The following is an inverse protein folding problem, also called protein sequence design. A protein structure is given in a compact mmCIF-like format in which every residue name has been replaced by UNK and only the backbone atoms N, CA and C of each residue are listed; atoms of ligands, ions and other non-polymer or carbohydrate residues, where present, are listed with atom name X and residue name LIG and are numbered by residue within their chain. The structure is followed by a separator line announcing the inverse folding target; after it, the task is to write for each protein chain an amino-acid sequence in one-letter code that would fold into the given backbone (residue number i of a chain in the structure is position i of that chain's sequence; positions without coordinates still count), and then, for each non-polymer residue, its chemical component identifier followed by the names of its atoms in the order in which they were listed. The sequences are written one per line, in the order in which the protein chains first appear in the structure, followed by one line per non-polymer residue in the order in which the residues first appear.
data_IF_808702178781
#
_entry.id   IF_808702178781
#
_cell.length_a   1.000
_cell.length_b   1.000
_cell.length_c   1.000
_cell.angle_alpha   90.00
_cell.angle_beta   90.00
_cell.angle_gamma   90.00
#
_symmetry.space_group_name_H-M   'P 1'
#
loop_
_entity.id
_entity.type
_entity.pdbx_description
1 polymer ?
#
# COMPACT_ATOMS: atom_id res chain seq x y z
N UNK A 1 -5.53 59.02 17.86
CA UNK A 1 -6.89 58.48 17.93
C UNK A 1 -7.33 58.63 16.59
N UNK A 2 -6.55 57.54 15.38
CA UNK A 2 -7.81 56.46 15.37
C UNK A 2 -7.06 55.23 14.43
N UNK A 3 -5.67 55.05 14.60
CA UNK A 3 -5.40 53.83 14.03
C UNK A 3 -5.60 52.50 13.86
N UNK A 4 -7.06 51.88 14.69
CA UNK A 4 -7.51 50.75 14.62
C UNK A 4 -8.68 50.54 13.64
N UNK A 5 -8.48 51.33 12.50
CA UNK A 5 -9.15 51.05 11.46
C UNK A 5 -8.94 51.41 9.85
N UNK A 6 -7.23 51.47 10.00
CA UNK A 6 -6.86 51.14 8.76
C UNK A 6 -7.14 49.17 8.27
N UNK A 7 -8.47 48.73 8.40
CA UNK A 7 -8.28 47.95 7.41
C UNK A 7 -6.99 46.86 7.22
N UNK A 8 -6.04 46.04 8.22
CA UNK A 8 -4.87 45.46 7.35
C UNK A 8 -5.24 44.59 5.97
N UNK A 9 -5.06 45.60 5.00
CA UNK A 9 -5.59 45.45 3.73
C UNK A 9 -4.58 43.74 3.65
N UNK A 10 -5.89 42.84 3.10
CA UNK A 10 -5.65 41.27 3.03
C UNK A 10 -5.32 41.21 1.39
N UNK A 11 -5.19 42.35 0.90
CA UNK A 11 -4.94 42.12 -0.56
C UNK A 11 -3.03 42.74 -0.49
N UNK A 12 -2.78 43.20 -0.21
CA UNK A 12 -0.93 43.45 0.60
C UNK A 12 -0.52 42.91 1.20
N UNK A 13 0.75 41.92 0.90
CA UNK A 13 1.72 41.27 1.06
C UNK A 13 2.16 42.29 2.50
N UNK A 14 2.10 41.81 3.56
CA UNK A 14 3.21 42.15 4.54
C UNK A 14 4.37 42.35 4.43
N UNK A 15 5.11 42.27 3.32
CA UNK A 15 6.04 41.74 2.96
C UNK A 15 6.45 43.11 2.13
N UNK A 16 5.49 43.84 1.46
CA UNK A 16 5.95 44.68 0.40
C UNK A 16 5.46 46.04 1.21
N UNK A 17 4.72 45.96 2.31
CA UNK A 17 4.16 47.64 3.22
C UNK A 17 5.91 47.34 4.18
N UNK A 18 6.19 46.38 4.46
CA UNK A 18 7.45 46.14 5.69
C UNK A 18 8.78 46.73 4.01
N UNK A 19 8.87 46.56 2.88
CA UNK A 19 9.87 47.28 2.30
C UNK A 19 9.63 48.28 1.45
N UNK A 20 8.53 48.66 1.41
CA UNK A 20 8.42 50.46 1.05
C UNK A 20 9.02 51.55 2.55
N UNK A 21 8.21 50.74 3.76
CA UNK A 21 8.70 51.60 4.93
C UNK A 21 10.36 51.52 5.33
N UNK A 22 10.77 50.76 4.78
CA UNK A 22 12.12 50.15 4.69
C UNK A 22 13.05 51.29 3.87
N UNK A 23 12.08 51.34 2.42
CA UNK A 23 12.81 52.31 1.91
C UNK A 23 12.43 53.56 2.32
N UNK A 24 11.53 54.42 2.34
CA UNK A 24 11.51 55.61 3.06
C UNK A 24 12.10 55.66 4.03
N UNK A 25 12.31 54.75 5.65
CA UNK A 25 13.51 55.06 6.11
C UNK A 25 15.06 55.10 5.94
N UNK A 26 15.47 54.27 4.68
CA UNK A 26 16.67 54.62 4.28
C UNK A 26 16.83 55.72 3.62
N UNK A 27 15.76 56.26 2.62
CA UNK A 27 15.85 57.72 2.00
C UNK A 27 15.90 58.99 3.43
N UNK A 28 15.00 58.41 4.48
CA UNK A 28 14.98 59.57 6.02
C UNK A 28 16.69 59.77 6.02
N UNK A 29 17.32 58.36 6.12
CA UNK A 29 18.23 58.48 6.82
C UNK A 29 19.22 58.86 5.74
N UNK A 30 19.40 58.99 4.63
CA UNK A 30 20.35 59.41 4.00
C UNK A 30 20.00 61.16 4.07
N UNK A 31 19.02 61.31 3.61
CA UNK A 31 18.98 62.77 4.03
C UNK A 31 19.41 63.25 5.09
N UNK A 32 19.04 62.54 6.61
CA UNK A 32 19.81 63.12 7.62
C UNK A 32 21.34 63.21 7.44
N UNK A 33 22.28 62.35 6.72
CA UNK A 33 23.30 62.26 6.61
C UNK A 33 23.74 63.09 5.57
N UNK A 34 23.00 63.90 4.45
CA UNK A 34 23.45 64.59 3.28
C UNK A 34 23.74 66.19 4.26
N UNK A 35 22.09 66.34 5.11
CA UNK A 35 22.31 67.16 5.83
C UNK A 35 23.06 67.50 6.91
N UNK A 36 23.68 66.55 7.28
CA UNK A 36 24.96 66.43 8.28
C UNK A 36 26.18 66.91 7.87
N UNK A 37 26.36 66.00 6.37
CA UNK A 37 27.16 66.44 5.41
C UNK A 37 27.87 67.95 4.48
N UNK A 38 26.68 68.55 4.63
CA UNK A 38 26.80 69.65 3.75
C UNK A 38 27.75 70.95 4.40
N UNK A 39 28.80 71.29 3.45
CA UNK A 39 29.89 72.12 3.73
C UNK A 39 29.74 73.63 4.56
N UNK A 40 28.34 73.90 3.73
CA UNK A 40 27.50 75.11 4.24
C UNK A 40 26.79 75.61 5.26
N UNK A 41 26.53 74.53 6.04
CA UNK A 41 26.12 74.59 7.47
C UNK A 41 27.18 74.29 8.54
N UNK A 42 28.55 73.59 7.90
CA UNK A 42 29.29 72.80 9.33
C UNK A 42 30.46 73.59 9.48
N UNK A 43 30.12 74.45 8.66
CA UNK A 43 31.79 75.86 8.67
C UNK A 43 31.78 76.44 10.13
N UNK A 44 30.54 76.31 10.69
CA UNK A 44 29.78 76.79 12.17
C UNK A 44 30.48 76.09 13.24
N UNK A 45 30.59 74.55 13.35
CA UNK A 45 31.06 73.57 14.18
C UNK A 45 32.16 74.11 15.06
N UNK A 46 33.48 73.69 13.72
CA UNK A 46 34.75 74.10 13.83
C UNK A 46 35.07 75.42 14.45
N UNK A 47 34.20 76.36 14.09
CA UNK A 47 34.39 77.59 15.01
C UNK A 47 33.78 78.55 15.60
N UNK A 48 32.64 77.64 16.41
CA UNK A 48 32.02 78.11 17.46
C UNK A 48 31.66 77.34 18.68
N UNK A 49 32.96 77.83 19.42
CA UNK A 49 33.50 77.78 20.99
C UNK A 49 33.26 79.67 21.44
N UNK A 50 32.82 81.09 20.50
CA UNK A 50 32.95 81.79 21.02
C UNK A 50 31.77 82.86 20.46
N UNK A 51 31.03 82.93 21.53
CA UNK A 51 29.62 84.31 20.82
C UNK A 51 28.23 84.19 20.42
N UNK A 52 27.52 84.10 21.65
CA UNK A 52 26.03 84.40 21.58
C UNK A 52 25.51 85.28 20.49
N UNK A 53 24.17 85.02 20.14
CA UNK A 53 22.90 86.08 19.26
C UNK A 53 22.81 86.01 18.30
N UNK A 54 22.34 85.98 17.32
CA UNK A 54 21.23 86.36 16.52
C UNK A 54 21.29 85.68 15.25
N UNK A 55 20.29 85.02 14.66
CA UNK A 55 19.23 84.87 13.48
C UNK A 55 19.68 83.64 12.78
N UNK A 56 18.78 82.94 12.73
CA UNK A 56 17.94 81.57 11.36
C UNK A 56 18.09 80.40 12.36
N UNK A 57 16.97 79.66 12.15
CA UNK A 57 16.65 78.11 11.97
C UNK A 57 17.11 77.59 11.73
N UNK A 58 18.22 76.41 11.67
CA UNK A 58 18.23 75.59 10.87
C UNK A 58 17.86 74.23 12.01
N UNK A 59 17.76 74.36 13.36
CA UNK A 59 17.77 73.35 14.54
C UNK A 59 15.87 72.72 14.27
N UNK A 60 14.83 73.03 14.07
CA UNK A 60 13.69 72.91 14.06
C UNK A 60 13.38 71.55 12.53
N UNK A 61 14.30 71.73 11.50
CA UNK A 61 14.38 70.88 10.57
C UNK A 61 14.90 69.73 10.88
N UNK A 62 16.05 69.59 11.07
CA UNK A 62 16.50 68.38 11.92
C UNK A 62 15.98 67.83 12.96
N UNK A 63 15.19 68.58 13.88
CA UNK A 63 13.72 67.75 15.01
C UNK A 63 13.04 67.23 14.35
N UNK A 64 12.69 67.57 13.31
CA UNK A 64 10.88 67.53 12.60
C UNK A 64 11.60 65.74 12.12
N UNK A 65 12.73 65.97 11.20
CA UNK A 65 13.11 64.48 10.34
C UNK A 65 13.52 63.50 11.42
N UNK A 66 14.43 64.03 12.70
CA UNK A 66 14.56 63.00 14.00
C UNK A 66 13.19 62.35 14.04
N UNK A 67 11.89 63.51 14.32
CA UNK A 67 11.20 62.71 14.91
C UNK A 67 10.66 61.74 13.65
N UNK A 68 10.18 62.43 12.72
CA UNK A 68 9.87 61.63 11.61
C UNK A 68 10.53 60.25 11.01
N UNK A 69 11.80 60.21 11.55
CA UNK A 69 12.84 58.77 12.09
C UNK A 69 11.96 57.57 13.12
N UNK A 70 11.71 58.68 14.00
CA UNK A 70 11.29 57.74 15.22
C UNK A 70 9.78 57.15 14.78
N UNK A 71 9.36 57.81 14.63
CA UNK A 71 7.78 57.48 13.44
C UNK A 71 7.57 56.41 13.47
N UNK A 72 8.92 55.56 12.09
CA UNK A 72 9.11 55.23 11.00
C UNK A 72 9.89 54.14 11.89
N UNK A 73 10.60 54.33 12.81
CA UNK A 73 10.96 53.14 13.06
C UNK A 73 10.07 52.14 13.97
N UNK A 74 9.18 53.02 14.66
CA UNK A 74 8.11 52.77 15.76
C UNK A 74 7.25 51.86 14.50
N UNK A 75 6.73 52.23 13.52
CA UNK A 75 6.10 51.65 12.74
C UNK A 75 6.39 50.69 11.90
N UNK A 76 7.46 50.38 11.91
CA UNK A 76 8.68 49.41 11.16
C UNK A 76 8.54 48.11 12.14
N UNK A 77 8.65 48.18 13.56
CA UNK A 77 8.16 47.66 14.86
C UNK A 77 7.18 47.05 14.91
N UNK A 78 5.86 47.75 14.47
CA UNK A 78 4.81 47.30 15.04
C UNK A 78 4.56 46.65 13.63
N UNK A 79 4.20 46.87 12.07
CA UNK A 79 4.46 45.63 11.25
C UNK A 79 5.21 44.48 11.45
N UNK A 80 6.40 44.65 11.94
CA UNK A 80 7.11 43.31 12.29
C UNK A 80 6.21 42.41 13.24
N UNK A 81 5.93 43.19 14.86
CA UNK A 81 4.39 42.13 15.61
C UNK A 81 3.39 41.41 14.80
N UNK A 82 2.98 42.42 13.87
CA UNK A 82 1.94 41.85 12.50
C UNK A 82 2.49 40.43 12.31
N UNK A 83 3.62 40.92 11.70
CA UNK A 83 4.14 39.77 10.70
C UNK A 83 4.47 38.58 11.82
N UNK A 84 5.25 38.77 12.76
CA UNK A 84 5.82 37.49 13.83
C UNK A 84 3.92 36.89 14.05
N UNK A 85 2.74 37.33 14.48
CA UNK A 85 1.71 36.87 14.68
C UNK A 85 1.25 36.18 13.41
N UNK A 86 1.30 36.68 12.36
CA UNK A 86 0.99 35.88 11.23
C UNK A 86 1.48 34.94 10.97
N UNK A 87 3.20 35.19 11.29
CA UNK A 87 3.89 33.34 10.81
C UNK A 87 3.30 32.59 12.18
N UNK A 88 3.49 33.04 13.56
CA UNK A 88 2.66 32.02 14.38
C UNK A 88 1.56 30.95 13.90
N UNK A 89 0.53 32.13 13.34
CA UNK A 89 -0.84 31.69 12.92
C UNK A 89 -0.57 30.55 11.49
N UNK A 90 0.41 30.85 10.98
CA UNK A 90 0.52 30.25 9.64
C UNK A 90 1.13 28.69 10.04
N UNK A 91 2.03 28.51 11.03
CA UNK A 91 2.18 27.63 11.71
C UNK A 91 1.80 26.46 12.26
N UNK A 92 0.29 27.26 13.03
CA UNK A 92 -0.74 26.60 13.81
C UNK A 92 -1.43 26.04 12.61
N UNK A 93 -2.07 26.75 11.23
CA UNK A 93 -2.57 26.60 10.23
C UNK A 93 -2.07 25.15 9.75
N UNK A 94 -0.73 25.08 9.34
CA UNK A 94 0.57 24.24 8.74
C UNK A 94 0.40 22.92 9.55
N UNK A 95 0.13 23.35 10.77
CA UNK A 95 0.08 21.93 11.99
C UNK A 95 -1.37 21.34 11.58
N UNK A 96 -2.57 21.76 11.71
CA UNK A 96 -3.84 21.64 11.67
C UNK A 96 -3.70 21.17 10.22
N UNK A 97 -3.50 21.44 8.80
CA UNK A 97 -3.54 21.47 7.58
C UNK A 97 -3.29 19.95 7.40
N UNK A 98 -1.94 19.16 8.31
CA UNK A 98 -1.10 17.82 8.41
C UNK A 98 -1.99 16.96 8.55
N UNK A 99 -3.10 17.56 10.09
CA UNK A 99 -3.94 16.53 10.85
C UNK A 99 -4.88 16.47 9.74
N UNK A 100 -5.14 17.16 9.43
CA UNK A 100 -6.76 16.95 7.98
C UNK A 100 -5.75 16.17 7.04
N UNK A 101 -4.83 16.14 6.89
CA UNK A 101 -4.51 15.01 5.63
C UNK A 101 -4.28 13.92 6.26
N UNK A 102 -3.33 13.70 7.28
CA UNK A 102 -3.91 12.62 7.99
C UNK A 102 -4.77 11.90 7.90
N UNK A 103 -6.07 12.72 8.67
CA UNK A 103 -7.16 12.50 9.00
C UNK A 103 -8.11 11.80 7.42
N UNK A 104 -7.91 12.62 6.46
CA UNK A 104 -8.18 12.26 5.11
C UNK A 104 -7.45 10.91 4.61
N UNK A 105 -6.29 10.73 4.84
CA UNK A 105 -5.88 9.18 4.66
C UNK A 105 -6.28 7.94 5.69
N UNK A 106 -6.60 8.58 6.50
CA UNK A 106 -7.30 7.68 7.39
C UNK A 106 -8.74 7.35 6.69
N UNK A 107 -9.57 8.08 6.75
CA UNK A 107 -10.99 7.58 6.16
C UNK A 107 -11.22 7.25 4.82
N UNK A 108 -10.04 7.45 3.79
CA UNK A 108 -10.34 7.04 2.32
C UNK A 108 -9.54 5.29 2.15
N UNK A 109 -8.61 4.88 3.55
CA UNK A 109 -8.20 3.95 3.88
C UNK A 109 -9.74 3.08 4.53
N UNK A 110 -10.31 3.39 5.37
CA UNK A 110 -11.69 3.10 5.97
C UNK A 110 -12.45 2.29 4.64
N UNK A 111 -12.66 3.93 4.22
CA UNK A 111 -13.76 3.70 2.83
C UNK A 111 -13.49 2.42 1.59
N UNK A 112 -11.96 2.48 1.53
CA UNK A 112 -11.73 1.27 0.66
C UNK A 112 -11.42 -0.12 1.67
N UNK A 113 -11.12 -0.28 2.74
CA UNK A 113 -11.76 -1.39 3.41
C UNK A 113 -12.93 -2.21 3.75
N UNK A 114 -13.83 -0.91 3.43
CA UNK A 114 -15.40 -0.97 3.44
C UNK A 114 -16.03 -1.55 1.86
N UNK A 115 -15.01 -1.22 1.09
CA UNK A 115 -15.44 -1.48 -0.50
C UNK A 115 -15.16 -3.29 -0.32
N UNK A 116 -13.63 -3.13 -0.11
CA UNK A 116 -12.97 -4.52 -0.08
C UNK A 116 -13.53 -5.71 0.86
N UNK A 117 -14.47 -4.95 1.72
CA UNK A 117 -15.31 -6.38 2.70
C UNK A 117 -16.69 -6.46 2.15
N UNK A 118 -17.22 -5.58 1.85
CA UNK A 118 -18.65 -5.70 0.47
C UNK A 118 -18.40 -6.18 -0.66
N UNK A 119 -17.25 -5.55 -1.40
CA UNK A 119 -17.13 -7.24 -2.70
C UNK A 119 -16.96 -8.93 -2.30
N UNK A 120 -15.70 -8.93 -0.75
CA UNK A 120 -15.65 -10.24 -0.19
C UNK A 120 -17.32 -10.94 0.34
N UNK A 121 -18.23 -10.16 0.61
CA UNK A 121 -19.75 -10.34 1.40
C UNK A 121 -20.54 -10.69 -0.20
N UNK A 122 -20.41 -9.75 -1.45
CA UNK A 122 -21.10 -10.21 -2.06
C UNK A 122 -20.78 -11.60 -2.74
N UNK A 123 -19.43 -11.91 -3.11
CA UNK A 123 -18.58 -13.27 -3.30
C UNK A 123 -19.33 -14.24 -2.41
N UNK A 124 -19.19 -13.98 -1.01
CA UNK A 124 -19.57 -15.17 -0.93
C UNK A 124 -21.25 -15.41 -0.47
N UNK A 125 -22.14 -14.44 -0.83
CA UNK A 125 -23.62 -14.53 -1.13
C UNK A 125 -23.59 -15.45 -2.52
N UNK A 126 -22.61 -15.05 -3.24
CA UNK A 126 -23.14 -15.93 -4.39
C UNK A 126 -22.63 -16.91 -4.24
N UNK A 127 -21.33 -17.91 -3.88
CA UNK A 127 -20.93 -18.92 -3.37
C UNK A 127 -21.90 -20.01 -2.03
N UNK A 128 -22.84 -19.06 -1.61
CA UNK A 128 -23.63 -19.45 -0.91
C UNK A 128 -25.16 -20.02 -1.77
N UNK A 129 -25.25 -19.42 -2.83
CA UNK A 129 -26.62 -19.57 -3.79
C UNK A 129 -26.24 -20.65 -4.42
N UNK A 130 -24.60 -20.60 -4.87
CA UNK A 130 -24.44 -21.59 -5.82
C UNK A 130 -24.62 -23.41 -5.11
N UNK A 131 -23.59 -22.85 -3.79
CA UNK A 131 -23.92 -24.07 -2.57
C UNK A 131 -25.27 -24.74 -2.47
N UNK A 132 -26.13 -23.82 -2.14
CA UNK A 132 -27.47 -23.87 -1.98
C UNK A 132 -28.19 -25.09 -3.42
N UNK A 133 -28.10 -24.52 -4.40
CA UNK A 133 -28.57 -25.15 -6.11
C UNK A 133 -27.53 -26.58 -5.79
N UNK A 134 -26.88 -26.84 -5.58
CA UNK A 134 -26.08 -27.90 -5.67
C UNK A 134 -26.06 -28.95 -4.75
N UNK A 135 -26.87 -28.11 -3.35
CA UNK A 135 -27.81 -28.84 -2.76
C UNK A 135 -28.99 -29.60 -2.53
N UNK A 136 -29.63 -28.61 -3.39
CA UNK A 136 -31.01 -29.06 -4.24
C UNK A 136 -30.79 -29.90 -5.22
N UNK A 137 -29.88 -29.93 -6.25
CA UNK A 137 -30.00 -31.03 -6.82
C UNK A 137 -29.22 -32.30 -6.60
N UNK A 138 -28.63 -32.40 -5.25
CA UNK A 138 -28.04 -33.67 -4.80
C UNK A 138 -29.04 -34.28 -4.10
N UNK A 139 -29.95 -32.91 -3.27
CA UNK A 139 -31.49 -33.62 -2.52
C UNK A 139 -32.49 -34.29 -3.60
N UNK A 140 -32.29 -34.03 -5.03
CA UNK A 140 -33.13 -34.74 -5.54
C UNK A 140 -32.89 -35.62 -6.45
N UNK A 141 -30.88 -35.84 -6.50
CA UNK A 141 -30.67 -37.07 -6.90
C UNK A 141 -29.72 -38.10 -5.82
N UNK A 142 -30.52 -38.06 -4.89
CA UNK A 142 -30.13 -39.06 -3.53
C UNK A 142 -29.84 -40.36 -3.57
N UNK A 143 -28.85 -40.44 -3.63
CA UNK A 143 -28.09 -42.26 -3.41
C UNK A 143 -28.59 -43.12 -1.95
N UNK A 144 -28.67 -43.82 -2.53
CA UNK A 144 -28.72 -44.68 -1.34
C UNK A 144 -27.28 -45.21 -0.67
N UNK A 145 -27.13 -44.97 0.74
CA UNK A 145 -25.95 -45.16 1.55
C UNK A 145 -25.68 -47.08 1.37
N UNK A 146 -26.46 -47.93 0.93
CA UNK A 146 -26.24 -49.05 0.69
C UNK A 146 -25.48 -49.19 -0.33
N UNK A 147 -25.82 -48.38 -1.84
CA UNK A 147 -25.37 -48.56 -2.89
C UNK A 147 -24.29 -48.09 -2.96
N UNK A 148 -23.73 -47.29 -1.92
CA UNK A 148 -22.26 -46.43 -2.09
C UNK A 148 -21.74 -47.90 -1.39
N UNK A 149 -21.96 -48.16 -0.30
CA UNK A 149 -20.91 -48.84 0.48
C UNK A 149 -20.94 -50.00 -0.89
N UNK A 150 -21.83 -50.81 -1.32
CA UNK A 150 -21.81 -51.94 -1.80
C UNK A 150 -20.77 -51.84 -3.06
N UNK A 151 -21.42 -50.52 -4.01
CA UNK A 151 -20.17 -50.00 -4.94
C UNK A 151 -18.36 -49.64 -4.56
N UNK A 152 -18.40 -49.16 -3.24
CA UNK A 152 -17.10 -49.04 -2.59
C UNK A 152 -16.94 -50.48 -2.15
N UNK A 153 -17.33 -51.27 -1.51
CA UNK A 153 -16.68 -52.37 -1.74
C UNK A 153 -16.15 -53.50 -2.68
N UNK A 154 -16.86 -53.20 -4.19
CA UNK A 154 -16.81 -53.41 -5.46
C UNK A 154 -15.47 -52.99 -5.93
N UNK A 155 -15.21 -51.45 -5.76
CA UNK A 155 -13.74 -50.90 -6.36
C UNK A 155 -13.06 -51.67 -5.96
N UNK A 156 -12.75 -51.12 -4.05
CA UNK A 156 -11.81 -52.18 -3.38
C UNK A 156 -11.63 -53.29 -3.36
N UNK A 157 -12.88 -53.87 -3.56
CA UNK A 157 -12.10 -55.36 -4.16
C UNK A 157 -11.60 -55.19 -5.45
N UNK A 158 -11.82 -54.53 -6.53
CA UNK A 158 -11.42 -54.41 -7.91
C UNK A 158 -9.84 -53.81 -8.12
N UNK A 159 -9.27 -53.54 -6.99
CA UNK A 159 -7.62 -53.18 -6.41
C UNK A 159 -7.38 -51.29 -7.25
N UNK A 160 -8.46 -50.72 -7.29
CA UNK A 160 -8.30 -49.63 -8.23
C UNK A 160 -7.46 -48.25 -7.24
N UNK A 161 -7.26 -48.25 -5.88
CA UNK A 161 -7.14 -47.73 -4.65
C UNK A 161 -5.99 -46.99 -4.62
N UNK A 162 -4.49 -47.73 -5.67
CA UNK A 162 -3.28 -47.21 -5.51
C UNK A 162 -2.37 -47.59 -6.67
N UNK A 163 -1.95 -46.82 -7.52
CA UNK A 163 -0.92 -46.58 -8.60
C UNK A 163 0.43 -47.64 -7.95
N UNK A 164 0.76 -48.92 -7.92
CA UNK A 164 1.82 -49.53 -6.94
C UNK A 164 2.83 -48.69 -8.11
N UNK A 165 3.85 -48.25 -7.36
CA UNK A 165 5.35 -47.58 -7.81
C UNK A 165 6.25 -48.48 -8.94
N UNK A 166 5.37 -50.06 -9.15
CA UNK A 166 5.75 -51.09 -10.34
C UNK A 166 4.76 -50.86 -11.59
N UNK A 167 4.13 -50.02 -11.88
CA UNK A 167 3.03 -49.43 -13.37
C UNK A 167 4.37 -48.93 -14.20
N UNK A 168 5.14 -48.64 -14.04
CA UNK A 168 6.82 -48.46 -14.80
C UNK A 168 7.44 -49.98 -15.58
N UNK A 169 6.89 -51.00 -14.60
CA UNK A 169 7.58 -52.15 -15.20
C UNK A 169 6.79 -53.23 -15.89
N UNK A 170 7.63 -54.23 -16.49
CA UNK A 170 6.41 -55.22 -17.73
C UNK A 170 6.28 -56.34 -16.72
N UNK A 171 6.61 -56.26 -15.45
CA UNK A 171 6.34 -57.40 -14.34
C UNK A 171 4.87 -57.67 -13.51
N UNK A 172 4.14 -56.54 -13.67
CA UNK A 172 2.97 -56.88 -12.71
C UNK A 172 1.79 -56.34 -14.04
N UNK A 173 1.25 -57.43 -14.31
CA UNK A 173 0.23 -56.91 -15.33
C UNK A 173 -1.17 -56.86 -14.95
N UNK A 174 -1.30 -56.49 -13.93
CA UNK A 174 -2.74 -55.99 -13.48
C UNK A 174 -2.80 -54.38 -13.38
N UNK A 175 -3.57 -54.12 -14.97
CA UNK A 175 -4.20 -53.18 -15.16
C UNK A 175 -5.29 -52.94 -14.49
N UNK A 176 -5.35 -51.13 -14.21
CA UNK A 176 -6.50 -50.55 -14.33
C UNK A 176 -7.78 -50.54 -14.59
N UNK A 177 -7.82 -51.22 -16.49
CA UNK A 177 -8.66 -50.88 -17.63
C UNK A 177 -8.79 -52.38 -17.69
N UNK A 178 -9.83 -53.03 -18.64
CA UNK A 178 -9.82 -54.30 -19.19
C UNK A 178 -9.23 -54.52 -20.31
N UNK A 179 -8.17 -55.66 -19.82
CA UNK A 179 -6.94 -55.84 -20.77
C UNK A 179 -7.92 -56.57 -21.95
N UNK A 180 -7.22 -56.72 -22.77
CA UNK A 180 -7.96 -57.13 -24.54
C UNK A 180 -8.33 -59.00 -23.95
N UNK A 181 -7.74 -59.77 -23.51
CA UNK A 181 -8.34 -60.75 -23.37
C UNK A 181 -9.61 -60.84 -22.17
N UNK A 182 -9.78 -60.25 -21.63
CA UNK A 182 -11.07 -59.83 -20.41
C UNK A 182 -12.14 -59.11 -21.42
N UNK A 183 -11.69 -58.18 -22.67
CA UNK A 183 -12.55 -57.57 -23.78
C UNK A 183 -13.19 -58.57 -24.40
N UNK A 184 -12.33 -59.28 -25.08
CA UNK A 184 -12.77 -60.46 -26.19
C UNK A 184 -13.46 -61.48 -25.65
N UNK A 185 -13.15 -61.48 -24.01
CA UNK A 185 -14.22 -62.74 -23.06
C UNK A 185 -15.66 -62.15 -23.10
N UNK A 186 -16.15 -60.92 -23.28
CA UNK A 186 -16.57 -60.46 -22.72
C UNK A 186 -17.82 -60.24 -24.12
N UNK A 187 -18.97 -59.74 -23.19
CA UNK A 187 -20.60 -59.95 -24.42
C UNK A 187 -20.19 -59.37 -25.86
N UNK A 188 -19.32 -58.09 -26.06
CA UNK A 188 -18.89 -57.53 -27.01
C UNK A 188 -17.94 -58.12 -28.02
N UNK A 189 -17.17 -59.39 -27.32
CA UNK A 189 -16.13 -59.83 -27.91
C UNK A 189 -17.19 -61.64 -28.61
N UNK A 190 -17.89 -61.44 -28.09
CA UNK A 190 -18.68 -62.79 -28.64
C UNK A 190 -19.46 -62.36 -29.32
N UNK A 191 -19.73 -60.75 -29.90
CA UNK A 191 -20.52 -60.73 -30.84
C UNK A 191 -19.88 -60.48 -32.13
N UNK A 192 -19.02 -60.03 -31.78
CA UNK A 192 -18.01 -60.06 -32.62
C UNK A 192 -17.15 -61.51 -33.41
N UNK A 193 -17.86 -62.35 -33.12
CA UNK A 193 -17.47 -63.68 -34.25
C UNK A 193 -15.51 -63.88 -34.33
N UNK A 194 -15.11 -62.97 -33.41
CA UNK A 194 -13.87 -63.18 -32.73
C UNK A 194 -13.10 -64.99 -32.61
N UNK A 195 -12.34 -65.58 -33.00
CA UNK A 195 -11.51 -66.64 -32.47
C UNK A 195 -11.71 -67.10 -31.03
N UNK A 196 -12.18 -67.91 -30.44
CA UNK A 196 -11.84 -68.14 -29.11
C UNK A 196 -10.63 -67.69 -28.76
N UNK A 197 -10.30 -66.70 -28.24
CA UNK A 197 -9.10 -67.44 -27.02
C UNK A 197 -8.72 -68.26 -26.49
N UNK A 198 -8.04 -69.68 -26.57
CA UNK A 198 -7.35 -70.14 -25.84
C UNK A 198 -6.47 -69.88 -24.44
N UNK A 199 -6.71 -69.29 -23.73
CA UNK A 199 -5.65 -68.81 -22.89
C UNK A 199 -6.33 -69.48 -21.50
N UNK A 200 -5.54 -70.69 -20.95
CA UNK A 200 -5.70 -71.28 -19.67
C UNK A 200 -5.88 -69.87 -18.67
N UNK A 201 -6.97 -69.90 -17.69
CA UNK A 201 -7.31 -69.39 -16.60
C UNK A 201 -6.30 -69.55 -15.94
N UNK A 202 -5.35 -68.88 -15.76
CA UNK A 202 -3.93 -69.13 -14.73
C UNK A 202 -4.50 -67.33 -13.85
N UNK A 203 -5.45 -68.64 -13.07
CA UNK A 203 -4.99 -67.67 -11.74
C UNK A 203 -3.40 -67.93 -11.36
N UNK A 204 -2.81 -66.51 -11.58
CA UNK A 204 -1.96 -66.24 -10.72
C UNK A 204 -2.01 -65.45 -9.03
N UNK A 205 -1.88 -66.28 -8.29
CA UNK A 205 -0.75 -66.63 -7.71
C UNK A 205 1.01 -67.16 -8.81
N UNK A 206 1.86 -66.17 -8.50
CA UNK A 206 3.13 -66.47 -8.11
C UNK A 206 4.43 -65.91 -8.82
N UNK A 207 5.62 -64.99 -8.09
CA UNK A 207 6.50 -65.88 -7.92
C UNK A 207 7.38 -65.87 -9.63
N UNK A 208 8.64 -64.88 -9.44
CA UNK A 208 10.29 -65.72 -9.79
C UNK A 208 10.18 -65.71 -11.28
N UNK A 209 11.01 -64.46 -12.05
CA UNK A 209 12.02 -64.50 -12.99
C UNK A 209 12.39 -65.62 -14.67
N UNK A 210 12.64 -64.92 -15.51
CA UNK A 210 13.89 -65.06 -15.94
C UNK A 210 13.78 -64.61 -17.56
N UNK A 211 14.68 -64.11 -18.53
CA UNK A 211 15.49 -64.02 -19.72
C UNK A 211 14.49 -64.40 -20.87
N UNK A 212 14.45 -63.65 -21.94
CA UNK A 212 15.27 -63.37 -22.92
C UNK A 212 15.08 -62.94 -24.50
N UNK A 213 15.34 -62.13 -24.96
CA UNK A 213 15.54 -61.49 -26.19
C UNK A 213 14.37 -61.11 -27.22
N UNK A 214 14.23 -59.68 -28.12
CA UNK A 214 14.21 -59.12 -29.03
C UNK A 214 13.66 -58.64 -29.71
N UNK A 215 14.03 -57.78 -29.98
CA UNK A 215 13.80 -56.59 -31.09
C UNK A 215 12.28 -57.10 -32.17
N UNK A 216 11.48 -55.54 -32.10
CA UNK A 216 11.06 -54.90 -33.17
C UNK A 216 9.89 -53.59 -32.05
N UNK A 217 9.96 -52.48 -32.05
CA UNK A 217 10.14 -51.63 -32.66
C UNK A 217 9.01 -51.05 -34.02
N UNK A 218 8.57 -50.12 -33.20
CA UNK A 218 8.04 -48.36 -33.72
C UNK A 218 7.72 -47.45 -32.33
N UNK A 219 8.01 -45.98 -33.00
CA UNK A 219 7.91 -45.20 -31.78
C UNK A 219 6.38 -44.47 -31.57
N UNK A 220 5.84 -43.70 -30.43
CA UNK A 220 4.89 -43.22 -29.99
C UNK A 220 4.78 -41.56 -30.93
N UNK A 221 3.64 -41.13 -31.47
CA UNK A 221 3.34 -39.64 -31.56
C UNK A 221 2.58 -39.27 -29.96
N UNK A 222 3.69 -37.97 -30.14
CA UNK A 222 3.65 -37.11 -29.00
C UNK A 222 2.18 -36.29 -28.81
N UNK A 223 1.84 -36.40 -26.95
CA UNK A 223 0.32 -35.52 -26.62
C UNK A 223 1.62 -34.50 -26.28
N UNK A 224 0.68 -33.08 -26.73
CA UNK A 224 1.19 -32.08 -25.98
C UNK A 224 0.26 -31.67 -24.51
N UNK A 225 1.16 -31.84 -23.78
CA UNK A 225 0.57 -31.39 -22.37
C UNK A 225 1.02 -29.59 -21.91
N UNK A 226 0.07 -29.21 -21.68
CA UNK A 226 -0.24 -27.56 -20.95
C UNK A 226 0.07 -28.12 -19.15
N UNK A 227 1.14 -27.50 -18.82
CA UNK A 227 1.54 -27.65 -17.37
C UNK A 227 0.76 -26.26 -17.02
N UNK A 228 -0.49 -26.75 -16.15
CA UNK A 228 -0.91 -25.44 -14.37
C UNK A 228 0.46 -25.64 -13.62
N UNK A 229 0.97 -24.70 -13.36
CA UNK A 229 2.16 -24.18 -12.30
C UNK A 229 1.18 -23.97 -10.81
N UNK A 230 0.79 -24.51 -10.10
CA UNK A 230 0.83 -24.50 -8.54
C UNK A 230 2.20 -24.31 -7.83
N UNK A 231 2.79 -23.40 -7.55
CA UNK A 231 3.73 -22.85 -6.38
C UNK A 231 3.54 -23.59 -5.15
N UNK A 232 4.35 -24.19 -4.54
CA UNK A 232 3.82 -24.81 -3.17
C UNK A 232 4.66 -23.72 -2.53
N UNK A 233 4.73 -23.14 -1.23
CA UNK A 233 4.96 -22.74 -0.44
C UNK A 233 3.97 -21.67 0.58
N UNK A 234 3.87 -22.06 1.88
CA UNK A 234 4.19 -21.79 2.93
C UNK A 234 4.21 -23.10 3.85
N UNK A 235 4.89 -23.51 4.86
CA UNK A 235 5.12 -24.22 5.60
C UNK A 235 4.91 -23.69 7.14
N UNK A 236 3.78 -23.73 8.15
CA UNK A 236 3.68 -23.15 9.19
C UNK A 236 4.42 -23.81 10.31
N UNK A 237 5.35 -22.85 10.78
CA UNK A 237 6.51 -22.57 11.79
C UNK A 237 5.58 -22.15 13.00
N UNK A 238 4.92 -22.73 13.92
CA UNK A 238 4.79 -22.80 14.94
C UNK A 238 5.63 -22.62 16.17
N UNK A 239 5.45 -21.73 17.22
CA UNK A 239 6.15 -21.80 18.40
C UNK A 239 7.67 -20.70 18.30
N UNK A 240 7.45 -20.09 19.47
CA UNK A 240 7.42 -19.78 20.86
C UNK A 240 6.75 -18.21 21.26
N UNK A 241 6.07 -18.34 22.36
CA UNK A 241 6.14 -17.43 23.73
C UNK A 241 7.28 -17.01 24.46
N UNK A 242 7.58 -15.62 24.49
CA UNK A 242 8.89 -15.22 25.27
C UNK A 242 7.89 -13.90 26.28
N UNK A 243 7.77 -14.46 27.08
CA UNK A 243 7.69 -13.51 28.36
C UNK A 243 8.80 -12.86 28.59
N UNK A 244 9.20 -11.50 29.11
CA UNK A 244 9.88 -10.52 29.47
C UNK A 244 9.30 -10.07 30.33
N UNK A 245 9.29 -9.65 31.29
CA UNK A 245 9.06 -9.18 32.39
C UNK A 245 10.55 -7.89 32.81
N UNK A 246 10.10 -6.97 32.98
CA UNK A 246 11.28 -5.74 33.25
C UNK A 246 10.66 -4.77 33.96
N UNK A 247 10.89 -5.09 35.51
CA UNK A 247 10.36 -4.10 36.16
C UNK A 247 11.59 -2.36 35.95
N UNK A 248 10.88 -1.64 36.40
CA UNK A 248 11.21 -0.30 36.66
C UNK A 248 10.76 0.70 37.82
N UNK A 249 11.71 -0.09 38.77
CA UNK A 249 11.62 1.30 40.16
C UNK A 249 11.77 2.55 40.21
N UNK A 250 10.50 3.32 40.24
CA UNK A 250 10.77 4.85 40.22
C UNK A 250 10.64 5.19 41.54
N UNK A 251 11.40 6.09 42.22
CA UNK A 251 11.71 6.75 43.69
C UNK A 251 10.10 7.67 43.55
N UNK A 252 9.30 7.74 45.24
CA UNK A 252 9.08 8.88 45.53
C UNK A 252 8.05 8.48 46.78
#
# INVERSE_FOLDING_TARGET
MNISQQKLNFDQPVKKILLDNLRDFAALVTSLFDMINDPTKTSVISSQITDLTSSQEPDSSLKELISHLIEKERDIHQILDVACNQHKSFLELQSLRQELLSLTQQIHNIQKSLIDSESLLEQAIKDAEVLLEQYEDSKKSKIDTEDIVKYAHKISLGGVLGSPLAWAGPEFPERPYPTDPIMRAGALGRLSNLPPVETPLQVADNTTVRQSNSVFGTQPSTLSQNTFSSSRNDIEEMSEDTSSSSNSDESS
#
